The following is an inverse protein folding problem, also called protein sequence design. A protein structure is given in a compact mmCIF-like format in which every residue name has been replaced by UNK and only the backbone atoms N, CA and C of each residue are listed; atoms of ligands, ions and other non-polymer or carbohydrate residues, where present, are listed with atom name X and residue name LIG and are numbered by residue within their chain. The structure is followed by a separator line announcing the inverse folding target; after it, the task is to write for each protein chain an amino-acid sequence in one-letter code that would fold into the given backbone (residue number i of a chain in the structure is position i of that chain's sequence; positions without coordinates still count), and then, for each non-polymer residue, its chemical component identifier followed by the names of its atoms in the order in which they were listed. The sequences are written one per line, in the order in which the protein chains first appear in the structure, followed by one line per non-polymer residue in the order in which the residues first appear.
data_IF_125238112736
#
_entry.id   IF_125238112736
#
_cell.length_a   1.000
_cell.length_b   1.000
_cell.length_c   1.000
_cell.angle_alpha   90.00
_cell.angle_beta   90.00
_cell.angle_gamma   90.00
#
_symmetry.space_group_name_H-M   'P 1'
#
loop_
_entity.id
_entity.type
_entity.pdbx_description
1 polymer ?
#
# COMPACT_ATOMS: atom_id res chain seq x y z
N UNK A 1 18.20 -7.93 -2.23
CA UNK A 1 18.63 -9.51 -2.18
C UNK A 1 18.60 -10.19 -3.49
N UNK A 2 19.27 -10.66 -3.36
CA UNK A 2 19.50 -11.48 -4.63
C UNK A 2 18.47 -12.50 -4.00
N UNK A 3 17.32 -12.76 -4.84
CA UNK A 3 16.45 -14.55 -4.18
C UNK A 3 17.34 -15.63 -4.88
N UNK A 4 17.21 -16.40 -4.03
CA UNK A 4 17.76 -17.66 -4.22
C UNK A 4 17.05 -18.64 -4.28
N UNK A 5 16.95 -19.47 -5.54
CA UNK A 5 15.79 -19.94 -6.07
C UNK A 5 17.21 -21.29 -5.82
N UNK A 6 15.75 -22.40 -5.55
CA UNK A 6 16.27 -23.91 -4.73
C UNK A 6 15.42 -24.48 -5.75
N UNK A 7 16.47 -25.42 -6.19
CA UNK A 7 15.27 -26.23 -7.92
C UNK A 7 15.37 -27.61 -7.28
N UNK A 8 14.72 -28.39 -6.92
CA UNK A 8 15.05 -29.76 -7.24
C UNK A 8 14.22 -30.97 -8.24
N UNK A 9 14.99 -31.52 -9.15
CA UNK A 9 14.60 -32.26 -9.95
C UNK A 9 13.83 -33.46 -10.26
N UNK A 10 13.20 -34.30 -9.30
CA UNK A 10 13.19 -35.29 -9.08
C UNK A 10 11.50 -35.45 -9.36
N UNK A 11 10.57 -35.37 -9.95
CA UNK A 11 8.71 -35.47 -10.17
C UNK A 11 8.68 -35.90 -10.72
N UNK A 12 8.96 -36.92 -11.47
CA UNK A 12 8.51 -37.73 -12.53
C UNK A 12 9.44 -39.76 -12.33
N UNK A 13 8.83 -40.55 -12.57
CA UNK A 13 9.24 -41.95 -12.54
C UNK A 13 9.13 -42.27 -11.16
N UNK A 14 9.37 -43.93 -10.86
CA UNK A 14 9.24 -44.33 -9.45
C UNK A 14 9.93 -43.68 -8.62
N UNK A 15 9.33 -43.60 -7.18
CA UNK A 15 9.65 -43.07 -6.15
C UNK A 15 9.58 -41.09 -5.98
N UNK A 16 8.99 -41.13 -6.87
CA UNK A 16 8.48 -39.35 -7.01
C UNK A 16 7.91 -38.71 -6.43
N UNK A 17 7.24 -39.32 -6.15
CA UNK A 17 6.04 -38.99 -4.56
C UNK A 17 6.96 -38.98 -3.21
N UNK A 18 8.15 -39.40 -3.43
CA UNK A 18 8.69 -39.40 -2.10
C UNK A 18 9.77 -38.32 -2.28
N UNK A 19 10.16 -37.93 -3.42
CA UNK A 19 11.01 -37.06 -4.07
C UNK A 19 10.23 -35.88 -3.45
N UNK A 20 8.96 -35.64 -3.68
CA UNK A 20 8.16 -34.21 -3.81
C UNK A 20 7.78 -33.90 -2.24
N UNK A 21 7.79 -34.90 -1.24
CA UNK A 21 7.40 -35.10 -0.04
C UNK A 21 8.90 -34.26 0.60
N UNK A 22 10.01 -34.87 0.44
CA UNK A 22 11.17 -34.61 0.82
C UNK A 22 11.99 -33.40 0.34
N UNK A 23 11.18 -33.20 -0.79
CA UNK A 23 11.75 -31.65 -1.39
C UNK A 23 10.98 -30.35 -0.56
N UNK A 24 9.52 -31.28 -0.68
CA UNK A 24 8.73 -29.80 0.07
C UNK A 24 9.02 -29.55 1.60
N UNK A 25 9.28 -30.50 2.30
CA UNK A 25 9.80 -30.37 3.70
C UNK A 25 10.99 -30.16 3.73
N UNK A 26 12.28 -30.26 3.27
CA UNK A 26 13.20 -29.29 3.03
C UNK A 26 13.38 -27.83 2.60
N UNK A 27 12.51 -27.71 1.62
CA UNK A 27 12.31 -26.11 1.35
C UNK A 27 11.54 -25.54 2.83
N UNK A 28 10.45 -26.31 3.10
CA UNK A 28 9.96 -25.52 4.58
C UNK A 28 10.92 -25.04 5.60
N UNK A 29 11.42 -26.50 5.57
CA UNK A 29 12.88 -26.01 7.22
C UNK A 29 13.84 -25.33 6.38
N UNK A 30 14.08 -24.78 5.07
CA UNK A 30 15.10 -23.55 4.76
C UNK A 30 14.97 -21.97 4.85
N UNK A 31 13.26 -21.96 5.26
CA UNK A 31 12.18 -21.09 5.66
C UNK A 31 12.24 -20.00 4.32
N UNK A 32 11.87 -20.39 2.84
CA UNK A 32 11.47 -19.90 1.73
C UNK A 32 10.60 -19.26 2.09
N UNK A 33 10.42 -18.35 1.06
CA UNK A 33 8.93 -17.30 0.99
C UNK A 33 7.41 -18.30 0.68
N UNK A 34 7.91 -18.39 -0.64
CA UNK A 34 7.03 -19.28 -1.07
C UNK A 34 7.60 -20.78 -1.77
N UNK A 35 6.98 -21.44 -1.71
CA UNK A 35 7.03 -23.08 -2.45
C UNK A 35 6.43 -23.31 -3.37
N UNK A 36 6.84 -23.66 -5.08
CA UNK A 36 6.05 -23.79 -6.27
C UNK A 36 6.51 -25.12 -6.69
N UNK A 37 5.49 -26.02 -6.27
CA UNK A 37 5.19 -27.51 -6.67
C UNK A 37 5.24 -27.92 -7.70
N UNK A 38 5.61 -28.42 -8.96
CA UNK A 38 5.06 -28.38 -10.18
C UNK A 38 5.93 -28.92 -11.25
N UNK A 39 5.62 -29.39 -12.70
CA UNK A 39 5.81 -29.93 -13.33
C UNK A 39 6.65 -29.34 -14.55
N UNK A 40 7.50 -29.75 -15.29
CA UNK A 40 7.39 -29.17 -16.78
C UNK A 40 6.45 -30.34 -17.59
N UNK A 41 6.52 -29.77 -18.97
CA UNK A 41 5.64 -30.60 -20.26
C UNK A 41 5.99 -32.36 -20.11
N UNK A 42 4.41 -33.28 -20.13
CA UNK A 42 5.27 -34.50 -20.36
C UNK A 42 3.56 -35.01 -20.25
N UNK A 43 3.94 -36.43 -19.78
CA UNK A 43 2.08 -37.40 -20.36
C UNK A 43 1.86 -37.32 -18.90
N UNK A 44 0.29 -37.57 -19.22
CA UNK A 44 -0.96 -37.57 -17.84
C UNK A 44 -0.43 -38.59 -16.76
N UNK A 45 0.51 -39.79 -17.15
CA UNK A 45 1.02 -40.23 -16.43
C UNK A 45 1.57 -39.81 -15.28
N UNK A 46 2.40 -38.96 -15.58
CA UNK A 46 3.42 -38.08 -14.53
C UNK A 46 2.96 -37.64 -14.09
N UNK A 47 1.47 -37.32 -14.02
CA UNK A 47 0.74 -36.59 -12.85
C UNK A 47 0.07 -37.45 -11.53
N UNK A 48 0.40 -38.90 -11.49
CA UNK A 48 0.20 -39.77 -10.72
C UNK A 48 0.74 -39.43 -9.15
N UNK A 49 1.91 -39.25 -9.48
CA UNK A 49 2.68 -38.82 -8.00
C UNK A 49 1.98 -37.49 -7.40
N UNK A 50 1.34 -36.81 -8.10
CA UNK A 50 0.66 -35.59 -7.10
C UNK A 50 -0.57 -36.39 -6.70
N UNK A 51 -1.20 -37.11 -7.22
CA UNK A 51 -2.29 -37.76 -6.59
C UNK A 51 -2.32 -39.24 -5.62
N UNK A 52 -0.81 -38.61 -4.97
CA UNK A 52 -0.70 -39.85 -3.96
C UNK A 52 -1.04 -38.81 -2.26
N UNK A 53 -1.53 -39.65 -1.59
CA UNK A 53 -1.94 -39.06 -0.44
C UNK A 53 -0.72 -38.55 0.58
N UNK A 54 0.33 -39.39 0.48
CA UNK A 54 2.01 -38.49 0.89
C UNK A 54 2.13 -37.46 0.43
N UNK A 55 1.96 -36.74 -0.60
CA UNK A 55 2.30 -35.62 -1.24
C UNK A 55 1.38 -34.54 -1.05
N UNK A 56 -0.40 -34.97 -1.02
CA UNK A 56 -1.46 -34.25 -0.33
C UNK A 56 -1.23 -33.59 1.42
N UNK A 57 -0.69 -35.30 1.72
CA UNK A 57 -0.51 -34.61 3.21
C UNK A 57 0.52 -33.57 3.74
N UNK A 58 1.74 -33.83 2.92
CA UNK A 58 3.24 -33.17 2.75
C UNK A 58 2.68 -31.53 2.44
N UNK A 59 1.60 -31.22 1.43
CA UNK A 59 1.47 -29.99 1.09
C UNK A 59 0.48 -29.34 2.51
N UNK A 60 0.07 -29.92 2.54
CA UNK A 60 -0.79 -29.63 4.14
C UNK A 60 -0.27 -29.18 5.43
N UNK A 61 0.30 -29.80 5.63
CA UNK A 61 1.40 -29.73 6.91
C UNK A 61 2.54 -28.95 6.75
N UNK A 62 3.06 -28.30 5.59
CA UNK A 62 3.53 -27.56 5.18
C UNK A 62 3.11 -26.16 6.21
N UNK A 63 4.55 -25.02 6.18
CA UNK A 63 3.97 -23.71 6.71
C UNK A 63 3.79 -22.50 5.70
N UNK A 64 4.86 -23.32 5.04
CA UNK A 64 5.20 -21.98 4.01
C UNK A 64 4.28 -22.25 2.53
N UNK A 65 3.83 -20.89 2.11
CA UNK A 65 2.73 -21.16 1.26
C UNK A 65 3.26 -21.93 -0.11
N UNK A 66 1.73 -22.57 -0.42
CA UNK A 66 2.39 -23.66 -1.71
C UNK A 66 1.78 -23.44 -2.62
N UNK A 67 2.11 -23.49 -3.89
CA UNK A 67 1.34 -22.71 -4.93
C UNK A 67 1.86 -23.61 -5.71
N UNK A 68 0.60 -24.84 -6.28
CA UNK A 68 0.14 -25.56 -7.02
C UNK A 68 0.29 -25.56 -8.65
N UNK A 69 1.77 -25.79 -9.71
CA UNK A 69 1.54 -25.76 -11.16
C UNK A 69 1.38 -27.46 -11.47
N UNK A 70 1.20 -27.97 -11.68
CA UNK A 70 1.07 -29.46 -12.12
C UNK A 70 0.28 -29.53 -13.15
N UNK A 71 -0.90 -29.72 -13.24
CA UNK A 71 -1.89 -29.78 -14.08
C UNK A 71 -2.06 -28.09 -15.19
N UNK A 72 -2.82 -28.25 -16.36
CA UNK A 72 -2.95 -28.03 -17.40
C UNK A 72 -4.43 -27.79 -16.53
N UNK A 73 -5.68 -26.75 -17.44
CA UNK A 73 -6.64 -26.25 -17.13
C UNK A 73 -7.52 -27.04 -16.61
N UNK A 74 -7.73 -28.37 -18.04
CA UNK A 74 -8.77 -29.48 -17.23
C UNK A 74 -8.00 -30.45 -16.68
N UNK A 75 -6.98 -30.36 -15.88
CA UNK A 75 -5.97 -31.73 -15.14
C UNK A 75 -6.09 -31.09 -13.50
N UNK A 76 -6.76 -31.54 -13.17
CA UNK A 76 -7.03 -32.18 -11.47
C UNK A 76 -5.97 -32.75 -10.78
N UNK A 77 -4.87 -32.00 -9.65
CA UNK A 77 -4.43 -33.45 -9.16
C UNK A 77 -4.91 -33.21 -7.30
N UNK A 78 -5.03 -34.17 -6.58
CA UNK A 78 -5.23 -34.29 -4.97
C UNK A 78 -4.08 -33.07 -4.77
N UNK A 79 -2.84 -33.03 -5.27
CA UNK A 79 -1.52 -31.74 -4.93
C UNK A 79 -2.12 -30.50 -5.38
N UNK A 80 -2.91 -30.12 -6.23
CA UNK A 80 -4.05 -28.64 -6.25
C UNK A 80 -5.38 -28.47 -5.18
N UNK A 81 -6.05 -29.67 -4.90
CA UNK A 81 -7.06 -29.10 -4.02
C UNK A 81 -5.78 -29.17 -2.60
N UNK A 82 -4.72 -29.53 -2.12
CA UNK A 82 -4.33 -29.07 -0.86
C UNK A 82 -3.33 -27.85 -1.10
N UNK A 83 -3.01 -27.29 -1.91
CA UNK A 83 -2.20 -26.25 -1.77
C UNK A 83 -3.00 -24.83 -1.70
N UNK A 84 -1.76 -24.19 -1.25
CA UNK A 84 -3.20 -22.50 -0.77
C UNK A 84 -3.44 -21.92 -2.18
N UNK A 85 -2.80 -22.21 -3.47
CA UNK A 85 -3.21 -21.25 -4.77
C UNK A 85 -3.09 -22.64 -5.70
N UNK A 86 -3.61 -22.73 -6.64
CA UNK A 86 -3.53 -23.14 -7.99
C UNK A 86 -2.99 -22.10 -9.48
N UNK A 87 -1.96 -22.71 -10.17
CA UNK A 87 -1.89 -22.25 -11.20
C UNK A 87 -1.89 -23.14 -12.40
N UNK A 88 -2.14 -22.66 -13.87
CA UNK A 88 -2.29 -23.17 -15.06
C UNK A 88 -1.18 -24.02 -15.53
N UNK A 89 0.37 -23.19 -14.95
CA UNK A 89 1.89 -23.60 -15.67
C UNK A 89 2.69 -22.76 -14.17
N UNK A 90 4.32 -23.35 -14.25
CA UNK A 90 5.20 -23.13 -13.30
C UNK A 90 5.50 -21.53 -13.80
N UNK A 91 4.87 -21.34 -15.10
CA UNK A 91 5.18 -20.00 -15.24
C UNK A 91 3.94 -18.89 -14.67
N UNK A 92 2.72 -19.23 -14.70
CA UNK A 92 2.15 -18.58 -14.04
C UNK A 92 2.15 -19.12 -12.59
N UNK A 93 2.28 -19.74 -11.93
CA UNK A 93 2.76 -19.69 -10.91
C UNK A 93 3.83 -18.91 -10.11
N UNK A 94 5.34 -18.48 -10.99
CA UNK A 94 6.34 -17.78 -10.64
C UNK A 94 5.52 -16.50 -10.95
N UNK A 95 4.65 -15.96 -11.99
CA UNK A 95 4.33 -14.52 -11.60
C UNK A 95 3.43 -14.38 -10.36
N UNK A 96 2.53 -15.18 -10.35
CA UNK A 96 2.01 -15.43 -8.83
C UNK A 96 2.52 -15.39 -7.18
N UNK A 97 3.52 -15.75 -7.77
CA UNK A 97 5.04 -15.88 -6.22
C UNK A 97 5.25 -14.47 -5.89
N UNK A 98 5.41 -13.64 -7.38
CA UNK A 98 5.99 -12.51 -7.30
C UNK A 98 5.06 -11.39 -7.02
N UNK A 99 4.77 -10.41 -6.16
CA UNK A 99 3.71 -9.03 -5.62
C UNK A 99 4.47 -8.37 -6.90
N UNK A 100 3.86 -7.58 -8.06
CA UNK A 100 4.02 -7.01 -9.17
C UNK A 100 4.73 -5.69 -8.75
N UNK A 101 5.83 -5.83 -8.00
CA UNK A 101 6.42 -4.69 -7.61
C UNK A 101 6.09 -3.16 -8.28
N UNK A 102 5.90 -3.59 -9.48
CA UNK A 102 5.68 -1.85 -10.39
C UNK A 102 4.02 -1.41 -9.92
N UNK A 103 3.40 -2.36 -9.72
CA UNK A 103 1.62 -1.45 -9.25
C UNK A 103 1.70 -1.75 -7.85
N UNK A 104 2.69 -2.17 -6.52
CA UNK A 104 2.76 -1.16 -5.23
C UNK A 104 3.77 -0.16 -5.57
N UNK A 105 4.45 0.18 -6.11
CA UNK A 105 5.50 1.75 -6.71
C UNK A 105 4.30 2.78 -6.57
N UNK A 106 3.44 2.36 -8.07
CA UNK A 106 2.76 3.33 -8.41
C UNK A 106 1.60 3.56 -7.84
N UNK A 107 1.16 2.68 -6.64
CA UNK A 107 0.24 2.64 -5.87
C UNK A 107 0.57 4.00 -4.59
N UNK A 108 1.71 3.33 -4.31
CA UNK A 108 2.49 4.39 -3.92
C UNK A 108 3.01 5.78 -3.51
N UNK A 109 3.13 6.27 -5.45
CA UNK A 109 3.33 6.91 -5.75
C UNK A 109 2.14 8.01 -5.19
N UNK A 110 0.83 7.20 -5.87
CA UNK A 110 -0.40 7.64 -6.11
C UNK A 110 -0.98 8.36 -4.50
N UNK A 111 -0.13 8.03 -3.27
CA UNK A 111 -0.41 7.85 -1.69
C UNK A 111 0.11 9.03 -2.17
N UNK A 112 1.55 9.40 -1.79
CA UNK A 112 2.47 10.22 -2.05
C UNK A 112 1.72 11.57 -2.39
N UNK A 113 1.50 11.66 -3.29
CA UNK A 113 0.63 12.48 -4.36
C UNK A 113 -0.15 13.19 -3.71
N UNK A 114 -1.42 12.39 -3.25
CA UNK A 114 -2.40 12.53 -2.81
C UNK A 114 -2.29 12.97 -1.60
N UNK A 115 -1.20 12.83 -0.63
CA UNK A 115 -0.80 13.56 0.82
C UNK A 115 0.04 14.47 0.94
N UNK A 116 0.41 15.05 -0.54
CA UNK A 116 0.97 16.20 -0.74
C UNK A 116 0.17 17.32 -1.37
N UNK A 117 -0.98 16.84 -1.72
CA UNK A 117 -1.84 17.81 -1.99
C UNK A 117 -2.68 17.96 -0.88
N UNK A 118 -2.70 17.23 0.00
CA UNK A 118 -3.86 17.34 1.27
C UNK A 118 -3.07 17.88 2.06
N UNK A 119 -1.65 17.98 2.51
CA UNK A 119 -1.32 19.13 3.33
C UNK A 119 -0.92 20.30 2.45
N UNK A 120 -0.81 20.69 1.27
CA UNK A 120 -0.39 22.04 0.81
C UNK A 120 -1.94 22.78 1.15
N UNK A 121 -3.18 22.11 0.67
CA UNK A 121 -4.09 22.39 1.03
C UNK A 121 -4.31 22.99 2.77
N UNK A 122 -4.16 22.10 3.11
CA UNK A 122 -4.38 22.46 4.66
C UNK A 122 -3.48 23.69 5.04
N UNK A 123 -2.34 23.76 4.90
CA UNK A 123 -1.70 24.98 5.16
C UNK A 123 -2.02 25.97 4.37
N UNK A 124 -2.47 25.95 3.18
CA UNK A 124 -3.04 27.03 2.65
C UNK A 124 -4.25 27.60 3.64
N UNK A 125 -5.40 26.88 3.83
CA UNK A 125 -6.15 26.71 4.92
C UNK A 125 -6.12 27.46 6.11
N UNK A 126 -4.83 27.32 6.75
CA UNK A 126 -4.21 27.72 8.04
C UNK A 126 -3.61 29.24 7.91
N UNK A 127 -2.76 29.25 6.81
CA UNK A 127 -2.79 30.77 6.27
C UNK A 127 -3.50 31.70 5.70
N UNK A 128 -4.64 31.48 5.08
CA UNK A 128 -5.92 32.16 5.22
C UNK A 128 -6.58 32.63 6.28
N UNK A 129 -6.70 31.63 7.50
CA UNK A 129 -7.17 31.94 8.76
C UNK A 129 -6.20 32.96 10.00
N UNK A 130 -4.94 32.67 9.40
CA UNK A 130 -3.88 33.33 9.97
C UNK A 130 -3.85 34.86 9.77
N UNK A 131 -4.22 35.16 8.51
CA UNK A 131 -4.44 36.70 7.90
C UNK A 131 -5.22 37.14 8.38
N UNK A 132 -6.71 36.48 8.57
CA UNK A 132 -8.05 36.94 9.35
C UNK A 132 -7.84 37.32 10.86
N UNK A 133 -7.16 36.43 11.18
CA UNK A 133 -6.68 37.01 12.70
C UNK A 133 -5.73 37.95 13.08
N UNK A 134 -4.78 38.18 11.93
CA UNK A 134 -3.83 39.51 11.96
C UNK A 134 -5.25 40.36 11.44
N UNK A 135 -5.66 40.73 10.37
CA UNK A 135 -6.68 41.80 10.24
C UNK A 135 -7.79 41.66 11.05
N UNK A 136 -8.14 41.11 12.01
CA UNK A 136 -9.16 41.13 13.29
C UNK A 136 -8.20 41.88 14.58
N UNK A 137 -7.02 41.58 14.54
CA UNK A 137 -5.95 41.95 15.50
C UNK A 137 -5.62 43.33 15.29
N UNK A 138 -5.94 43.48 14.35
CA UNK A 138 -5.42 45.10 13.62
C UNK A 138 -6.70 46.10 14.29
N UNK A 139 -7.80 45.42 13.67
CA UNK A 139 -8.92 46.33 13.51
C UNK A 139 -9.52 46.38 15.26
N UNK A 140 -9.51 45.65 16.16
CA UNK A 140 -9.41 45.43 17.38
C UNK A 140 -8.63 45.79 18.34
N UNK A 141 -7.28 46.36 17.99
CA UNK A 141 -5.83 46.80 18.90
C UNK A 141 -6.42 47.79 19.88
N UNK A 142 -6.29 47.83 21.43
CA UNK A 142 -6.28 49.32 21.89
C UNK A 142 -5.81 50.34 21.00
N UNK A 143 -4.56 50.28 20.30
CA UNK A 143 -3.70 51.32 19.24
C UNK A 143 -4.97 51.64 18.30
N UNK A 144 -5.74 50.65 17.54
CA UNK A 144 -6.59 51.52 16.59
C UNK A 144 -7.67 51.86 17.19
N UNK A 145 -8.38 51.63 18.53
CA UNK A 145 -9.06 52.84 19.15
C UNK A 145 -8.94 53.93 19.82
N UNK A 146 -7.74 53.79 20.14
CA UNK A 146 -6.96 55.21 20.14
C UNK A 146 -6.94 56.05 19.54
N UNK A 147 -6.27 55.51 18.39
CA UNK A 147 -6.56 56.68 16.71
C UNK A 147 -7.93 57.06 16.65
N UNK A 148 -8.85 56.08 16.17
CA UNK A 148 -10.47 56.40 15.85
C UNK A 148 -10.83 57.60 16.69
N UNK A 149 -10.25 57.09 18.34
CA UNK A 149 -11.12 57.95 19.16
C UNK A 149 -10.32 59.25 19.41
N UNK A 150 -9.13 59.62 18.93
CA UNK A 150 -8.29 61.12 18.71
C UNK A 150 -8.90 61.69 17.23
N UNK A 151 -9.07 61.07 16.85
CA UNK A 151 -9.70 61.69 15.31
C UNK A 151 -11.29 61.79 15.59
N UNK A 152 -11.80 61.23 16.12
CA UNK A 152 -13.32 61.73 16.77
C UNK A 152 -13.17 63.31 17.58
N UNK A 153 -12.47 62.93 18.65
CA UNK A 153 -11.71 64.50 19.25
C UNK A 153 -11.35 65.27 18.30
N UNK A 154 -10.26 65.25 17.30
CA UNK A 154 -10.21 66.24 16.79
C UNK A 154 -11.34 66.95 15.38
N UNK A 155 -12.26 66.55 15.09
CA UNK A 155 -13.18 66.42 14.30
C UNK A 155 -14.74 67.03 15.14
N UNK A 156 -14.84 67.10 16.70
CA UNK A 156 -15.36 67.61 17.58
C UNK A 156 -14.62 69.11 17.74
N UNK A 157 -13.52 69.01 17.67
CA UNK A 157 -12.76 70.54 18.37
C UNK A 157 -12.27 71.77 17.06
N UNK A 158 -12.65 70.81 15.89
CA UNK A 158 -12.68 71.67 14.88
C UNK A 158 -14.72 71.88 14.32
N UNK A 159 -15.25 71.26 14.35
CA UNK A 159 -16.97 72.12 15.23
C UNK A 159 -16.55 72.84 15.62
N UNK A 160 -16.89 72.85 17.32
CA UNK A 160 -16.65 73.81 17.98
C UNK A 160 -15.93 75.41 18.12
N UNK A 161 -14.92 74.96 17.07
CA UNK A 161 -13.98 76.12 16.48
C UNK A 161 -15.10 76.79 15.42
N UNK A 162 -15.28 76.15 14.49
CA UNK A 162 -16.29 76.70 13.60
C UNK A 162 -17.94 77.15 13.81
N UNK A 163 -18.34 76.80 14.76
CA UNK A 163 -19.93 76.73 15.66
C UNK A 163 -19.73 78.15 16.67
N UNK A 164 -18.56 78.48 16.72
CA UNK A 164 -18.51 79.31 18.13
C UNK A 164 -18.84 80.44 17.86
N UNK A 165 -19.39 81.35 18.24
CA UNK A 165 -19.94 82.70 17.45
C UNK A 165 -18.66 83.61 17.72
N UNK A 166 -18.48 84.08 16.41
CA UNK A 166 -17.54 85.10 16.70
C UNK A 166 -17.23 86.36 18.07
N UNK A 167 -16.47 86.64 18.63
CA UNK A 167 -16.68 87.24 19.90
C UNK A 167 -16.36 89.09 19.71
N UNK A 168 -17.35 89.08 18.24
CA UNK A 168 -17.80 90.46 17.38
C UNK A 168 -18.96 90.47 16.89
N UNK A 169 -20.04 90.68 18.19
CA UNK A 169 -21.41 91.42 17.60
C UNK A 169 -21.39 91.72 19.10
#
# INVERSE_FOLDING_TARGET
RQRQMCIRDRVQGDGAADSIVQGIRMLDGAGVDTIIVGRGGGSIEDLWAFNEEKVARAIFECRTPIISAVGHETDFTIADFAADLRAPTPSAAAELAVDDFAQVMHILDNYRERFRRDMRERIEYQKVRLEQYKLRLKYLSPESRLRDNRQILADYDDCLLYTSPSPRD
#
